data_IF_393923404004
#
_entry.id   IF_393923404004
#
_cell.length_a   1.000
_cell.length_b   1.000
_cell.length_c   1.000
_cell.angle_alpha   90.00
_cell.angle_beta   90.00
_cell.angle_gamma   90.00
#
_symmetry.space_group_name_H-M   'P 1'
#
loop_
_entity.id
_entity.type
_entity.pdbx_description
1 polymer ?
#
# COMPACT_ATOMS: atom_id res chain seq x y z
N UNK A 1 19.05 33.89 -4.55
CA UNK A 1 18.48 33.36 -3.86
C UNK A 1 17.61 32.09 -4.78
N UNK A 2 18.56 30.74 -4.25
CA UNK A 2 17.46 30.10 -5.07
C UNK A 2 16.12 29.98 -4.42
N UNK A 3 15.15 28.87 -5.38
CA UNK A 3 13.99 28.94 -4.96
C UNK A 3 13.78 28.34 -3.79
N UNK A 4 12.40 28.44 -2.69
CA UNK A 4 12.09 28.09 -2.10
C UNK A 4 11.46 26.47 -2.23
N UNK A 5 12.03 25.48 -2.26
CA UNK A 5 11.46 24.22 -2.44
C UNK A 5 10.19 24.06 -1.86
N UNK A 6 9.32 23.55 -2.32
CA UNK A 6 7.53 23.17 -2.34
C UNK A 6 7.66 22.07 -1.08
N UNK A 7 8.14 21.76 0.03
CA UNK A 7 7.36 21.91 1.17
C UNK A 7 6.24 22.24 1.85
N UNK A 8 4.93 21.55 1.83
CA UNK A 8 3.84 22.06 2.38
C UNK A 8 2.53 20.94 1.65
N UNK A 9 2.65 20.65 0.57
CA UNK A 9 1.49 20.07 0.19
C UNK A 9 1.43 18.29 0.85
N UNK A 10 0.04 18.47 1.38
CA UNK A 10 -0.07 17.18 2.32
C UNK A 10 -0.37 16.12 1.61
N UNK A 11 0.07 14.54 2.37
CA UNK A 11 0.07 13.26 1.86
C UNK A 11 -1.18 12.73 1.00
N UNK A 12 -2.01 13.40 0.54
CA UNK A 12 -3.28 13.28 0.33
C UNK A 12 -3.18 12.55 -1.19
N UNK A 13 -2.25 11.98 -1.91
CA UNK A 13 -2.39 11.50 -3.08
C UNK A 13 -2.02 9.72 -2.41
N UNK A 14 -1.39 9.67 -1.69
CA UNK A 14 -1.42 8.36 -0.95
C UNK A 14 -2.14 7.89 -0.81
N UNK A 15 -3.58 8.56 0.41
CA UNK A 15 -4.83 8.24 0.57
C UNK A 15 -5.21 7.97 -0.83
N UNK A 16 -5.61 8.40 -1.96
CA UNK A 16 -6.67 8.99 -3.10
C UNK A 16 -5.83 7.41 -3.92
N UNK A 17 -4.28 7.07 -3.53
CA UNK A 17 -4.07 6.05 -4.78
C UNK A 17 -4.53 5.00 -4.28
N UNK A 18 -4.63 4.20 -2.93
CA UNK A 18 -5.03 3.46 -1.94
C UNK A 18 -6.22 2.50 -2.46
N UNK A 19 -7.62 3.75 -2.33
CA UNK A 19 -8.63 3.90 -2.67
C UNK A 19 -8.63 3.97 -4.30
N UNK A 20 -8.48 4.79 -5.07
CA UNK A 20 -8.69 4.27 -6.45
C UNK A 20 -8.27 3.09 -6.82
N UNK A 21 -7.00 2.72 -6.32
CA UNK A 21 -6.57 1.15 -7.19
C UNK A 21 -7.24 0.41 -6.68
N UNK A 22 -7.54 -0.33 -5.19
CA UNK A 22 -8.75 -1.20 -4.99
C UNK A 22 -10.42 -0.80 -5.89
N UNK A 23 -10.76 0.51 -5.73
CA UNK A 23 -12.04 0.66 -7.06
C UNK A 23 -11.48 0.16 -8.16
N UNK A 24 -10.12 0.35 -8.87
CA UNK A 24 -10.11 -0.01 -10.14
C UNK A 24 -10.23 -1.50 -9.96
N UNK A 25 -9.24 -2.08 -9.33
CA UNK A 25 -8.90 -3.44 -9.22
C UNK A 25 -10.33 -4.20 -9.19
N UNK A 26 -10.62 -4.09 -8.13
CA UNK A 26 -12.01 -4.72 -7.34
C UNK A 26 -13.34 -4.64 -8.65
N UNK A 27 -13.73 -2.95 -8.43
CA UNK A 27 -15.06 -2.90 -9.06
C UNK A 27 -14.81 -2.50 -10.52
N UNK A 28 -13.91 -2.29 -11.31
CA UNK A 28 -13.83 -2.09 -12.84
C UNK A 28 -13.49 -3.56 -13.44
N UNK A 29 -12.46 -4.14 -13.01
CA UNK A 29 -11.67 -5.59 -13.61
C UNK A 29 -11.87 -6.72 -13.05
N UNK A 30 -12.23 -6.68 -11.33
CA UNK A 30 -12.51 -7.90 -11.04
C UNK A 30 -11.39 -8.58 -10.91
N UNK A 31 -9.87 -7.98 -10.63
CA UNK A 31 -8.53 -8.61 -10.06
C UNK A 31 -8.20 -8.70 -9.23
N UNK A 32 -7.80 -9.62 -8.58
CA UNK A 32 -6.84 -9.74 -7.10
C UNK A 32 -6.00 -9.68 -8.07
N UNK A 33 -4.85 -8.91 -7.58
CA UNK A 33 -2.88 -9.07 -7.64
C UNK A 33 -2.57 -10.09 -6.85
N UNK A 34 -2.78 -10.13 -5.65
CA UNK A 34 -1.67 -11.64 -4.50
C UNK A 34 -0.94 -11.25 -4.19
N UNK A 35 -0.19 -10.33 -4.62
CA UNK A 35 1.51 -9.76 -4.40
C UNK A 35 1.44 -8.77 -3.81
N UNK A 36 0.39 -8.21 -3.40
CA UNK A 36 0.52 -6.09 -2.85
C UNK A 36 2.17 -5.95 -1.97
N UNK A 37 2.75 -5.61 -2.67
CA UNK A 37 4.01 -5.37 -1.82
C UNK A 37 4.43 -3.98 -1.97
N UNK A 38 5.61 -3.60 -1.14
CA UNK A 38 5.84 -1.94 -1.30
C UNK A 38 6.35 -1.27 -2.36
N UNK A 39 7.65 -2.79 -3.20
CA UNK A 39 8.28 -2.50 -4.29
C UNK A 39 7.65 -3.05 -5.34
N UNK A 40 5.86 -2.89 -5.27
CA UNK A 40 5.19 -3.07 -6.90
C UNK A 40 4.51 -2.23 -6.83
N UNK A 41 4.86 -0.61 -6.15
CA UNK A 41 4.29 -0.04 -5.98
C UNK A 41 5.23 1.38 -6.68
N UNK A 42 5.27 1.68 -7.59
CA UNK A 42 5.35 3.11 -8.21
C UNK A 42 4.84 4.31 -7.75
N UNK A 43 6.04 5.05 -7.33
CA UNK A 43 5.48 6.49 -7.04
C UNK A 43 5.92 7.72 -8.07
N UNK A 44 5.43 8.15 -8.81
CA UNK A 44 5.78 9.35 -9.85
C UNK A 44 4.71 10.48 -9.96
N UNK A 45 5.75 11.91 -10.27
CA UNK A 45 5.56 12.85 -10.79
C UNK A 45 4.67 12.80 -12.44
N UNK A 46 3.46 13.28 -12.61
CA UNK A 46 2.92 13.38 -13.95
C UNK A 46 2.57 14.68 -14.45
N UNK A 47 3.10 15.20 -15.74
CA UNK A 47 1.89 17.13 -15.35
C UNK A 47 1.03 16.70 -15.73
N UNK A 48 -0.02 15.48 -16.68
CA UNK A 48 -1.30 15.48 -16.45
C UNK A 48 -2.15 14.31 -15.76
N UNK A 49 -3.50 14.77 -14.97
CA UNK A 49 -4.22 14.01 -14.62
C UNK A 49 -4.50 13.15 -15.45
N UNK A 50 -4.45 11.70 -15.12
CA UNK A 50 -4.93 10.86 -16.27
C UNK A 50 -6.51 11.15 -16.18
N UNK A 51 -7.57 11.62 -17.01
CA UNK A 51 -8.77 11.60 -17.23
C UNK A 51 -9.26 11.29 -18.44
N UNK A 52 -10.59 10.66 -18.43
CA UNK A 52 -11.07 9.94 -19.23
C UNK A 52 -11.55 10.84 -20.44
N UNK A 53 -10.78 10.80 -21.53
CA UNK A 53 -11.06 11.90 -22.46
C UNK A 53 -12.49 12.04 -23.19
N UNK A 54 -12.81 13.25 -22.78
CA UNK A 54 -14.22 13.47 -23.15
C UNK A 54 -14.02 15.44 -23.77
N UNK A 55 -14.25 15.87 -24.80
CA UNK A 55 -13.49 16.80 -25.66
C UNK A 55 -13.84 18.05 -25.18
N UNK A 56 -13.45 18.28 -24.52
CA UNK A 56 -13.38 19.83 -23.45
C UNK A 56 -11.86 20.15 -22.96
N UNK A 57 -11.09 19.79 -23.54
CA UNK A 57 -9.71 19.84 -23.77
C UNK A 57 -8.91 21.30 -23.99
N UNK A 58 -9.10 22.91 -23.98
CA UNK A 58 -8.18 23.79 -24.56
C UNK A 58 -7.83 25.08 -23.60
N UNK A 59 -9.54 25.48 -22.57
CA UNK A 59 -8.81 25.86 -21.30
C UNK A 59 -7.91 25.50 -20.40
N UNK A 60 -8.22 23.93 -20.13
CA UNK A 60 -7.97 23.08 -18.82
C UNK A 60 -6.12 23.13 -19.02
N UNK A 61 -5.97 23.36 -20.37
CA UNK A 61 -4.34 22.88 -20.26
C UNK A 61 -3.03 23.89 -19.80
N UNK A 62 -3.98 24.87 -20.55
CA UNK A 62 -3.08 26.26 -19.88
C UNK A 62 -3.35 26.34 -18.49
N UNK A 63 -4.05 25.70 -17.42
CA UNK A 63 -4.46 25.76 -16.31
C UNK A 63 -3.63 24.58 -15.50
N UNK A 64 -3.26 23.77 -16.17
CA UNK A 64 -2.49 22.18 -15.87
C UNK A 64 -0.64 22.47 -16.25
N UNK A 65 -0.20 23.23 -17.26
CA UNK A 65 0.90 23.11 -17.52
C UNK A 65 1.72 23.47 -16.23
N UNK A 66 1.34 23.73 -15.20
CA UNK A 66 2.19 24.33 -13.96
C UNK A 66 2.05 23.62 -12.81
N UNK A 67 0.91 22.12 -12.93
CA UNK A 67 0.84 21.35 -11.78
C UNK A 67 1.21 19.97 -12.08
N UNK A 68 1.78 20.05 -10.99
CA UNK A 68 2.58 18.50 -10.95
C UNK A 68 1.95 17.35 -10.23
N UNK A 69 1.19 16.71 -10.57
CA UNK A 69 0.57 15.30 -10.34
C UNK A 69 1.40 14.33 -9.59
N UNK A 70 1.45 13.88 -8.42
CA UNK A 70 1.34 12.42 -7.91
C UNK A 70 0.86 11.54 -8.08
N UNK A 71 1.39 10.16 -8.49
CA UNK A 71 0.44 9.34 -9.36
C UNK A 71 0.96 8.30 -8.94
N UNK A 72 0.49 6.96 -8.40
CA UNK A 72 0.37 5.76 -8.10
C UNK A 72 0.41 5.01 -9.47
N UNK A 73 1.27 3.92 -9.75
CA UNK A 73 1.31 2.77 -10.17
C UNK A 73 1.38 1.29 -10.03
N UNK A 74 0.95 0.53 -9.87
CA UNK A 74 0.44 -1.00 -9.10
C UNK A 74 1.41 -1.70 -10.68
N UNK A 75 2.46 -2.34 -10.32
CA UNK A 75 3.05 -3.13 -11.43
C UNK A 75 3.12 -4.44 -11.05
N UNK A 76 3.98 -5.74 -11.30
CA UNK A 76 4.14 -6.69 -10.99
C UNK A 76 2.67 -7.81 -11.07
N UNK A 77 2.30 -7.94 -12.13
CA UNK A 77 1.10 -9.09 -12.30
C UNK A 77 1.21 -10.31 -12.37
N UNK A 78 2.30 -10.71 -12.12
CA UNK A 78 2.41 -12.20 -12.68
C UNK A 78 1.81 -13.58 -11.77
N UNK A 79 1.58 -12.94 -10.75
CA UNK A 79 0.73 -13.76 -9.72
C UNK A 79 -0.71 -13.32 -9.33
N UNK A 80 -1.03 -11.86 -10.51
CA UNK A 80 -2.68 -11.79 -10.40
C UNK A 80 -3.96 -12.50 -11.50
N UNK A 81 -4.92 -12.89 -10.64
CA UNK A 81 -5.53 -13.47 -11.27
C UNK A 81 -7.43 -12.62 -11.39
N UNK A 82 -7.88 -13.19 -12.25
CA UNK A 82 -9.64 -12.85 -12.63
C UNK A 82 -10.42 -13.33 -12.07
N UNK A 83 -11.29 -13.17 -11.36
CA UNK A 83 -12.24 -13.71 -10.74
C UNK A 83 -13.87 -13.72 -11.48
N UNK A 84 -13.52 -15.21 -11.71
CA UNK A 84 -14.86 -15.46 -12.54
C UNK A 84 -16.28 -14.88 -11.26
N UNK A 85 -17.71 -14.53 -12.61
CA UNK A 85 -18.67 -13.68 -11.96
C UNK A 85 -19.41 -14.77 -10.99
N UNK A 86 -19.02 -14.49 -9.46
CA UNK A 86 -19.89 -15.11 -8.66
C UNK A 86 -18.63 -16.14 -7.33
N UNK A 87 -17.54 -15.49 -7.99
CA UNK A 87 -16.64 -15.94 -7.01
C UNK A 87 -15.87 -14.93 -6.11
N UNK A 88 -15.96 -15.28 -4.83
CA UNK A 88 -14.84 -14.15 -3.43
C UNK A 88 -13.62 -14.48 -3.70
N UNK A 89 -13.15 -15.22 -4.12
CA UNK A 89 -11.52 -15.73 -4.35
C UNK A 89 -10.92 -16.59 -5.03
N UNK A 90 -9.76 -16.43 -5.18
CA UNK A 90 -9.17 -17.65 -5.89
C UNK A 90 -8.05 -18.19 -4.85
N UNK A 91 -7.85 -19.65 -5.37
CA UNK A 91 -6.80 -20.47 -4.43
C UNK A 91 -5.22 -19.80 -4.54
N UNK A 92 -5.22 -20.04 -3.04
CA UNK A 92 -4.04 -19.62 -2.59
C UNK A 92 -2.56 -20.81 -3.08
N UNK A 93 -2.60 -21.38 -3.85
CA UNK A 93 -1.40 -21.97 -4.42
C UNK A 93 -0.39 -20.95 -4.52
N UNK A 94 0.96 -21.83 -3.96
CA UNK A 94 2.49 -20.77 -3.85
C UNK A 94 2.24 -19.52 -3.01
N UNK A 95 2.12 -19.21 -2.21
CA UNK A 95 1.71 -18.30 -1.28
C UNK A 95 3.27 -17.39 -0.89
N UNK A 96 3.31 -16.82 -2.33
CA UNK A 96 4.82 -16.34 -2.57
C UNK A 96 4.68 -14.53 -2.42
N UNK A 97 4.59 -14.24 -1.20
CA UNK A 97 4.21 -13.09 -1.36
C UNK A 97 5.18 -12.94 -0.09
N UNK A 98 5.43 -11.66 -0.05
CA UNK A 98 6.96 -11.05 0.97
C UNK A 98 5.69 -11.05 2.08
N UNK A 99 6.42 -11.63 3.11
CA UNK A 99 5.59 -12.26 4.44
C UNK A 99 5.48 -10.65 5.43
N UNK A 100 6.18 -10.18 5.32
CA UNK A 100 5.91 -8.33 5.46
C UNK A 100 4.63 -8.19 5.50
N UNK A 101 4.16 -8.25 4.00
CA UNK A 101 3.01 -6.88 3.36
C UNK A 101 1.66 -8.33 3.67
N UNK A 102 1.88 -9.19 3.81
CA UNK A 102 0.89 -10.33 3.95
C UNK A 102 -0.05 -10.19 4.71
N UNK A 103 -1.17 -10.34 4.07
CA UNK A 103 -2.39 -10.83 5.06
C UNK A 103 -2.49 -11.47 6.02
N UNK A 104 -3.21 -11.48 7.80
CA UNK A 104 -3.12 -12.31 8.52
C UNK A 104 -3.61 -13.57 8.16
N UNK A 105 -4.63 -13.84 7.86
CA UNK A 105 -5.31 -15.23 7.50
C UNK A 105 -4.44 -15.80 6.54
N UNK A 106 -4.00 -14.91 5.44
CA UNK A 106 -2.62 -15.73 4.46
C UNK A 106 -1.34 -16.21 5.17
N UNK A 107 -1.08 -15.86 6.63
CA UNK A 107 0.12 -15.46 6.83
C UNK A 107 -0.24 -17.43 7.77
N UNK A 108 -0.98 -16.88 8.64
CA UNK A 108 -1.74 -18.21 9.47
C UNK A 108 -2.12 -19.91 8.35
N UNK A 109 -2.03 -19.59 7.16
CA UNK A 109 -2.95 -20.84 6.06
C UNK A 109 -1.20 -21.04 5.94
N UNK A 110 -0.30 -19.99 5.60
CA UNK A 110 1.27 -20.66 5.34
C UNK A 110 1.72 -21.72 6.51
N UNK A 111 1.46 -21.61 7.74
CA UNK A 111 1.85 -22.36 8.14
C UNK A 111 1.34 -23.94 8.46
N UNK A 112 -0.40 -23.53 8.19
CA UNK A 112 -1.39 -24.75 8.18
C UNK A 112 -1.24 -25.81 7.35
N UNK A 113 -0.59 -25.62 5.90
CA UNK A 113 -0.42 -26.34 4.84
C UNK A 113 -1.50 -26.57 4.54
N UNK A 114 -2.64 -26.03 4.22
CA UNK A 114 -4.35 -25.98 4.09
C UNK A 114 -4.41 -25.37 2.68
N UNK A 115 -4.14 -26.40 1.39
CA UNK A 115 -3.78 -26.10 -0.53
C UNK A 115 -5.73 -25.56 -0.58
N UNK A 116 -6.45 -25.31 0.20
CA UNK A 116 -7.27 -25.04 -0.19
C UNK A 116 -8.01 -23.48 0.53
N UNK A 117 -7.02 -22.32 0.90
CA UNK A 117 -7.08 -21.48 1.05
C UNK A 117 -7.72 -20.68 -0.14
N UNK A 118 -8.42 -19.80 0.42
CA UNK A 118 -9.29 -18.62 -1.05
C UNK A 118 -8.24 -16.97 -0.60
N UNK A 119 -8.12 -17.07 -1.53
CA UNK A 119 -7.31 -15.67 -1.72
C UNK A 119 -8.35 -14.47 -2.55
N UNK A 120 -8.81 -13.54 -1.27
CA UNK A 120 -9.99 -12.23 -1.69
C UNK A 120 -9.02 -11.00 -2.00
N UNK A 121 -10.16 -10.06 -2.05
CA UNK A 121 -10.04 -8.49 -2.32
C UNK A 121 -9.45 -8.16 -1.25
N UNK A 122 -10.29 -8.55 0.12
CA UNK A 122 -9.94 -8.58 1.27
C UNK A 122 -8.40 -8.33 1.89
N UNK A 123 -7.99 -9.64 1.33
CA UNK A 123 -6.10 -9.68 1.54
C UNK A 123 -5.33 -8.52 0.84
N UNK A 124 -5.84 -8.11 -0.39
CA UNK A 124 -5.27 -7.72 -1.09
C UNK A 124 -5.28 -5.69 -0.42
N UNK A 125 -6.54 -5.40 0.05
CA UNK A 125 -6.71 -4.57 0.74
C UNK A 125 -6.02 -3.92 2.06
N UNK A 126 -5.74 -5.59 2.77
CA UNK A 126 -5.43 -5.86 4.03
C UNK A 126 -3.51 -5.45 3.88
N UNK A 127 -2.93 -5.71 2.72
CA UNK A 127 -1.74 -5.68 2.33
C UNK A 127 -1.39 -4.44 1.65
N UNK A 128 -2.45 -3.53 1.19
CA UNK A 128 -1.88 -2.14 1.04
C UNK A 128 -2.20 -1.38 2.30
N UNK A 129 -3.13 -1.85 2.77
CA UNK A 129 -2.52 -0.69 4.47
C UNK A 129 -1.50 -1.14 5.03
N UNK A 130 -0.85 -2.53 5.23
CA UNK A 130 0.66 -2.43 5.51
C UNK A 130 1.31 -1.92 4.93
N UNK A 131 1.57 -2.01 3.35
CA UNK A 131 2.50 -0.51 2.80
C UNK A 131 2.11 0.56 3.02
N UNK A 132 0.98 0.92 3.27
CA UNK A 132 0.94 2.27 3.77
C UNK A 132 1.21 2.84 4.81
N UNK A 133 1.22 1.98 6.04
CA UNK A 133 1.75 1.73 6.99
C UNK A 133 3.39 2.38 7.19
N UNK A 134 4.21 1.17 6.52
CA UNK A 134 5.60 0.96 6.35
C UNK A 134 6.08 2.33 5.20
N UNK A 135 5.18 2.66 4.51
CA UNK A 135 5.94 4.28 4.49
C UNK A 135 5.43 5.46 5.14
N UNK A 136 3.97 5.58 5.79
CA UNK A 136 4.05 6.56 7.40
C UNK A 136 5.22 6.31 8.34
N UNK A 137 5.63 5.13 8.46
CA UNK A 137 6.69 5.38 9.17
C UNK A 137 8.08 5.02 8.89
N UNK A 138 8.47 5.08 8.01
CA UNK A 138 10.18 5.06 7.60
C UNK A 138 10.61 6.03 7.23
N UNK A 139 9.47 6.92 6.10
CA UNK A 139 9.61 7.99 5.24
C UNK A 139 9.19 9.47 5.71
N UNK A 140 10.16 10.17 5.93
CA UNK A 140 10.14 11.64 6.42
C UNK A 140 9.70 12.60 5.17
N UNK A 141 9.88 11.99 3.73
CA UNK A 141 9.49 12.87 2.65
C UNK A 141 9.44 11.69 1.76
N UNK A 142 8.68 12.24 0.48
CA UNK A 142 9.01 11.62 -0.62
C UNK A 142 10.19 11.52 -0.98
N UNK A 143 10.78 10.37 -1.74
CA UNK A 143 11.72 9.88 -2.03
C UNK A 143 13.10 9.75 -0.80
N UNK A 144 12.66 10.26 0.64
CA UNK A 144 13.40 10.20 1.96
C UNK A 144 13.12 9.76 3.23
N UNK A 145 14.21 8.52 3.19
CA UNK A 145 14.19 7.37 4.51
C UNK A 145 14.18 8.66 5.64
N UNK A 146 13.64 8.32 6.24
CA UNK A 146 13.80 8.82 8.16
C UNK A 146 15.54 8.72 8.29
N UNK A 147 16.36 9.41 8.38
CA UNK A 147 17.55 8.95 8.36
C UNK A 147 18.22 8.81 9.84
N UNK A 148 17.36 9.53 11.19
CA UNK A 148 17.08 9.80 11.96
C UNK A 148 16.91 8.17 12.89
N UNK A 149 16.21 7.31 12.21
CA UNK A 149 15.47 6.30 12.65
C UNK A 149 15.91 4.75 11.86
N UNK A 150 16.73 3.73 12.15
CA UNK A 150 16.29 2.71 11.88
C UNK A 150 15.22 1.84 11.99
N UNK A 151 14.76 1.23 11.08
CA UNK A 151 13.66 0.53 10.89
C UNK A 151 13.77 -0.46 12.50
N UNK A 152 15.12 -0.91 12.82
CA UNK A 152 15.35 -1.51 14.89
C UNK A 152 14.37 -0.65 15.28
N UNK A 153 14.36 0.51 15.24
CA UNK A 153 13.98 1.60 16.69
C UNK A 153 12.53 1.87 16.10
N UNK A 154 11.76 1.03 15.34
CA UNK A 154 10.28 1.18 14.96
C UNK A 154 9.63 0.16 15.20
N UNK A 155 7.98 0.27 15.62
CA UNK A 155 6.87 -0.58 15.83
C UNK A 155 6.94 -1.45 14.57
N UNK A 156 7.80 -1.30 13.11
CA UNK A 156 8.14 -2.37 12.00
C UNK A 156 9.11 -3.32 12.63
N UNK A 157 10.15 -3.81 13.42
CA UNK A 157 11.04 -4.56 13.85
C UNK A 157 11.03 -5.79 12.87
N UNK A 158 9.65 -5.89 14.03
CA UNK A 158 9.62 -7.68 13.85
C UNK A 158 8.94 -7.85 12.19
N UNK A 159 7.93 -7.22 11.97
CA UNK A 159 8.00 -6.77 10.24
C UNK A 159 9.23 -7.22 9.21
N UNK A 160 10.04 -6.24 10.00
CA UNK A 160 11.54 -6.67 9.04
C UNK A 160 12.31 -7.74 9.14
N UNK A 161 11.93 -8.49 10.50
CA UNK A 161 12.71 -9.60 10.80
C UNK A 161 11.76 -10.90 10.50
N UNK A 162 10.92 -10.53 10.07
CA UNK A 162 10.13 -12.42 9.76
C UNK A 162 10.84 -12.83 8.48
N UNK A 163 11.02 -13.98 8.60
CA UNK A 163 11.63 -14.38 7.89
C UNK A 163 11.26 -15.93 7.14
N UNK A 164 11.11 -16.66 8.47
CA UNK A 164 10.68 -18.24 8.57
C UNK A 164 9.46 -18.09 8.99
N UNK A 165 8.58 -19.46 8.82
CA UNK A 165 7.55 -19.87 9.49
C UNK A 165 7.45 -19.95 11.01
N UNK A 166 8.78 -19.81 11.37
CA UNK A 166 8.79 -19.72 12.90
C UNK A 166 8.11 -18.37 13.65
N UNK A 167 8.63 -17.57 12.42
CA UNK A 167 8.36 -15.86 12.71
C UNK A 167 6.96 -15.60 13.09
N UNK A 168 6.20 -16.40 12.05
CA UNK A 168 4.80 -15.83 11.05
C UNK A 168 3.65 -16.01 12.42
N UNK A 169 3.54 -16.71 13.64
CA UNK A 169 2.60 -16.05 14.92
C UNK A 169 2.99 -14.86 15.19
N UNK A 170 4.11 -14.47 15.40
CA UNK A 170 4.55 -13.38 16.38
C UNK A 170 4.18 -12.51 15.57
N UNK A 171 4.92 -12.43 14.07
CA UNK A 171 3.91 -11.67 13.32
C UNK A 171 2.29 -11.55 13.37
N UNK A 172 1.81 -12.07 12.92
CA UNK A 172 0.50 -11.88 13.03
C UNK A 172 -0.15 -11.22 14.46
N UNK A 173 0.67 -11.47 15.58
CA UNK A 173 0.28 -10.81 17.04
C UNK A 173 0.38 -9.75 17.03
N UNK A 174 2.03 -9.06 16.09
CA UNK A 174 1.89 -7.87 16.40
C UNK A 174 1.52 -7.15 15.45
N UNK A 175 0.83 -7.73 13.92
CA UNK A 175 0.13 -7.16 13.05
C UNK A 175 -1.41 -6.56 14.05
N UNK A 176 -1.84 -7.63 14.50
CA UNK A 176 -3.12 -7.45 15.13
C UNK A 176 -3.00 -6.92 16.43
N UNK A 177 -2.08 -6.66 17.27
CA UNK A 177 -1.82 -5.46 18.24
C UNK A 177 -1.81 -4.14 17.93
N UNK A 178 -1.53 -4.18 16.96
CA UNK A 178 -0.52 -2.37 16.31
C UNK A 178 -1.78 -1.97 15.78
N UNK A 179 -2.50 -2.56 14.20
CA UNK A 179 -3.75 -2.20 13.77
C UNK A 179 -4.90 -2.15 14.73
N UNK A 180 -5.39 -2.62 15.81
CA UNK A 180 -6.20 -2.69 16.77
C UNK A 180 -6.18 -1.89 18.13
N UNK A 181 -5.33 -1.21 18.49
CA UNK A 181 -4.74 -0.72 19.46
C UNK A 181 -4.12 0.61 18.68
N UNK A 182 -3.88 0.50 17.18
CA UNK A 182 -3.66 1.95 16.74
C UNK A 182 -2.16 2.57 17.17
N UNK A 183 -1.72 1.89 17.87
CA UNK A 183 -0.21 1.82 18.52
C UNK A 183 0.93 2.52 17.42
N UNK A 184 0.87 2.32 16.18
CA UNK A 184 1.73 2.48 14.33
C UNK A 184 1.35 3.52 14.09
N UNK A 185 0.59 4.48 15.18
CA UNK A 185 0.16 6.04 14.76
C UNK A 185 1.10 6.47 15.47
N UNK A 186 1.54 6.39 16.44
CA UNK A 186 2.78 6.93 17.24
C UNK A 186 3.56 7.50 16.96
N UNK A 187 4.62 6.07 15.45
CA UNK A 187 5.52 6.17 15.00
C UNK A 187 5.47 6.73 13.49
N UNK A 188 4.17 7.41 13.34
CA UNK A 188 3.88 8.13 11.70
C UNK A 188 5.13 8.96 12.14
N UNK A 189 5.80 9.45 10.95
CA UNK A 189 6.54 10.97 11.23
C UNK A 189 5.91 12.16 10.83
N UNK A 190 6.66 13.09 11.03
CA UNK A 190 5.77 14.14 10.80
C UNK A 190 5.30 14.59 9.61
N UNK A 191 5.49 14.37 9.09
CA UNK A 191 4.80 14.46 7.20
C UNK A 191 4.08 13.68 6.83
N UNK A 192 3.33 12.77 7.86
CA UNK A 192 2.07 11.78 7.70
C UNK A 192 1.47 12.04 8.99
N UNK A 193 1.55 12.99 10.14
CA UNK A 193 0.45 13.08 11.31
C UNK A 193 -0.90 13.62 10.19
N UNK A 194 -1.08 14.56 8.82
CA UNK A 194 -2.51 14.97 8.88
C UNK A 194 -3.15 13.37 8.28
N UNK A 195 -2.30 12.20 8.47
CA UNK A 195 -3.32 10.96 7.83
C UNK A 195 -3.83 10.28 9.06
N UNK A 196 -3.25 10.37 9.97
CA UNK A 196 -3.82 9.64 11.83
C UNK A 196 -5.66 9.75 11.73
N UNK A 197 -5.84 10.56 11.25
CA UNK A 197 -7.54 10.92 11.69
C UNK A 197 -7.99 10.22 10.46
N UNK A 198 -7.64 9.61 9.25
CA UNK A 198 -7.80 8.90 8.45
C UNK A 198 -8.02 7.58 7.99
N UNK A 199 -6.84 7.05 9.22
CA UNK A 199 -6.52 5.32 9.50
C UNK A 199 -7.75 5.19 11.37
N UNK A 200 -8.59 5.92 10.90
CA UNK A 200 -9.63 5.23 11.96
C UNK A 200 -10.66 5.20 11.60
#
# INVERSE_FOLDING_TARGET
MPPVDTCGQPPRPILLFTRTLHFVLVDIYNILHRDISFNNILLFICATRWATTSHIQQEWENAIVNKKFRCGLLINFDYADILNAGKQGVSSGDCTGTMLFMAIDLLQEHTNLSEDFIHTFSHDLESLIYVLVWICVLYQALNKIHSDHSIEQTCLKQWALAKTSNDIQALCDQKIGQLSLRSVLSDFTPYFEPLKPTVT
#
